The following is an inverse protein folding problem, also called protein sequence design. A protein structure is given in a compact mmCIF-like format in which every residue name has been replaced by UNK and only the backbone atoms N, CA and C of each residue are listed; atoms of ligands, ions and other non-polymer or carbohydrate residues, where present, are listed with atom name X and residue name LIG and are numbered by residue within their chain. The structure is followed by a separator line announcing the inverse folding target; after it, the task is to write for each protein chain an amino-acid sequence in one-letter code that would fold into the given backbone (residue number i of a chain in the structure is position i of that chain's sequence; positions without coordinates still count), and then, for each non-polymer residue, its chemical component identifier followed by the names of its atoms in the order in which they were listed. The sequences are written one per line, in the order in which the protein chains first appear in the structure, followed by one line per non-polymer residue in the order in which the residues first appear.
data_IF_901220485269
#
_entry.id   IF_901220485269
#
_cell.length_a   1.000
_cell.length_b   1.000
_cell.length_c   1.000
_cell.angle_alpha   90.00
_cell.angle_beta   90.00
_cell.angle_gamma   90.00
#
_symmetry.space_group_name_H-M   'P 1'
#
loop_
_entity.id
_entity.type
_entity.pdbx_description
1 polymer ?
#
# COMPACT_ATOMS: atom_id res chain seq x y z
N UNK A 1 -17.49 -2.00 20.54
CA UNK A 1 -16.33 -2.37 20.06
C UNK A 1 -16.00 -1.99 18.19
N UNK A 2 -17.30 -1.91 17.68
CA UNK A 2 -16.99 -1.44 16.41
C UNK A 2 -16.90 0.19 16.47
N UNK A 3 -17.23 1.38 17.64
CA UNK A 3 -17.41 2.69 17.81
C UNK A 3 -15.96 2.99 17.62
N UNK A 4 -14.71 2.37 18.32
CA UNK A 4 -13.31 2.59 18.39
C UNK A 4 -13.20 2.65 17.09
N UNK A 5 -13.40 1.98 15.70
CA UNK A 5 -13.10 1.49 14.45
C UNK A 5 -13.42 3.14 13.87
N UNK A 6 -14.77 3.38 14.48
CA UNK A 6 -15.72 4.54 13.28
C UNK A 6 -15.53 6.09 14.32
N UNK A 7 -14.95 5.95 15.48
CA UNK A 7 -15.25 7.07 16.20
C UNK A 7 -13.95 8.27 16.28
N UNK A 8 -12.77 7.40 16.06
CA UNK A 8 -11.36 8.75 15.96
C UNK A 8 -11.55 9.22 14.84
N UNK A 9 -11.71 10.98 15.12
CA UNK A 9 -11.43 12.11 14.29
C UNK A 9 -9.96 11.94 13.65
N UNK A 10 -8.92 11.13 14.19
CA UNK A 10 -7.98 10.65 13.77
C UNK A 10 -7.55 9.86 12.68
N UNK A 11 -7.74 9.97 11.61
CA UNK A 11 -7.46 8.48 10.92
C UNK A 11 -6.19 7.49 10.92
N UNK A 12 -5.49 7.83 11.82
CA UNK A 12 -3.67 7.62 11.56
C UNK A 12 -3.86 7.00 13.45
N UNK A 13 -4.80 7.81 14.25
CA UNK A 13 -4.20 7.03 15.69
C UNK A 13 -4.31 5.99 15.85
N UNK A 14 -3.20 5.14 16.15
CA UNK A 14 -3.14 4.30 16.70
C UNK A 14 -3.91 3.07 17.68
N UNK A 15 -4.64 1.81 17.76
CA UNK A 15 -5.24 1.06 18.39
C UNK A 15 -4.32 0.06 19.25
N UNK A 16 -4.25 0.19 20.10
CA UNK A 16 -3.67 -0.63 21.19
C UNK A 16 -4.27 -1.78 21.10
N UNK A 17 -4.56 -2.86 20.60
CA UNK A 17 -5.54 -4.12 20.47
C UNK A 17 -4.81 -5.41 20.36
N UNK A 18 -4.57 -6.18 21.08
CA UNK A 18 -3.90 -7.43 21.21
C UNK A 18 -4.10 -8.33 19.77
N UNK A 19 -3.34 -9.19 19.36
CA UNK A 19 -3.31 -10.36 18.43
C UNK A 19 -4.81 -10.94 18.55
N UNK A 20 -5.77 -11.61 19.78
CA UNK A 20 -6.87 -12.26 20.19
C UNK A 20 -8.18 -11.21 19.49
N UNK A 21 -8.30 -10.32 19.70
CA UNK A 21 -8.77 -8.95 19.30
C UNK A 21 -8.88 -9.05 18.63
N UNK A 22 -7.72 -8.80 17.41
CA UNK A 22 -7.60 -8.28 16.21
C UNK A 22 -7.97 -9.59 15.16
N UNK A 23 -7.84 -10.75 15.64
CA UNK A 23 -8.17 -12.04 14.97
C UNK A 23 -9.38 -12.03 14.70
N UNK A 24 -10.25 -11.58 15.87
CA UNK A 24 -11.74 -12.01 16.42
C UNK A 24 -11.95 -11.02 14.91
N UNK A 25 -11.75 -9.54 15.55
CA UNK A 25 -12.37 -8.36 14.51
C UNK A 25 -12.47 -8.78 12.85
N UNK A 26 -10.79 -9.20 12.49
CA UNK A 26 -10.94 -9.67 11.18
C UNK A 26 -11.94 -10.51 10.78
N UNK A 27 -11.80 -11.63 11.08
CA UNK A 27 -13.07 -12.61 10.92
C UNK A 27 -14.27 -12.60 10.72
N UNK A 28 -14.87 -11.88 11.83
CA UNK A 28 -15.77 -11.58 11.95
C UNK A 28 -16.42 -10.54 10.80
N UNK A 29 -15.64 -9.28 10.49
CA UNK A 29 -15.50 -8.31 9.24
C UNK A 29 -15.63 -9.18 7.99
N UNK A 30 -15.14 -10.22 7.94
CA UNK A 30 -14.22 -11.05 6.24
C UNK A 30 -15.80 -11.60 6.06
N UNK A 31 -16.14 -12.14 7.64
CA UNK A 31 -17.87 -13.19 6.70
C UNK A 31 -18.65 -11.86 6.73
N UNK A 32 -19.02 -11.25 7.82
CA UNK A 32 -20.37 -9.96 7.27
C UNK A 32 -20.07 -9.73 5.98
N UNK A 33 -19.05 -8.73 5.73
CA UNK A 33 -18.81 -8.74 4.50
C UNK A 33 -18.73 -9.91 2.86
N UNK A 34 -18.78 -11.06 3.22
CA UNK A 34 -18.79 -12.31 2.86
C UNK A 34 -20.59 -12.44 2.63
N UNK A 35 -20.77 -12.21 3.53
CA UNK A 35 -22.53 -12.86 3.88
C UNK A 35 -23.44 -11.69 3.15
N UNK A 36 -22.46 -10.34 2.99
CA UNK A 36 -23.90 -9.05 2.66
C UNK A 36 -23.39 -8.97 1.01
N UNK A 37 -22.17 -10.05 0.39
CA UNK A 37 -22.09 -10.06 -0.79
C UNK A 37 -22.49 -11.28 -1.66
N UNK A 38 -22.31 -11.87 -0.81
CA UNK A 38 -23.65 -13.34 -1.19
C UNK A 38 -24.96 -13.93 -1.04
N UNK A 39 -25.32 -12.85 -0.19
CA UNK A 39 -27.07 -13.44 0.35
C UNK A 39 -27.26 -12.32 -1.21
N UNK A 40 -28.48 -12.94 -1.58
CA UNK A 40 -29.34 -12.52 -2.19
C UNK A 40 -30.55 -11.65 -1.59
N UNK A 41 -30.35 -11.96 -0.39
CA UNK A 41 -31.71 -10.97 0.44
C UNK A 41 -30.76 -9.52 1.14
N UNK A 42 -29.63 -9.69 1.43
CA UNK A 42 -28.96 -8.80 1.64
C UNK A 42 -28.27 -8.21 0.77
N UNK A 43 -28.36 -8.23 -1.30
CA UNK A 43 -27.60 -7.67 -2.19
C UNK A 43 -28.42 -6.59 -2.91
N UNK A 44 -29.96 -7.52 -2.54
CA UNK A 44 -31.12 -6.65 -2.74
C UNK A 44 -31.43 -5.50 -2.28
N UNK A 45 -30.47 -5.28 -1.02
CA UNK A 45 -31.04 -4.24 0.06
C UNK A 45 -30.42 -2.87 -1.00
N UNK A 46 -31.17 -1.82 -0.76
CA UNK A 46 -30.70 -0.99 -1.60
C UNK A 46 -29.56 -0.19 -1.26
N UNK A 47 -29.08 -0.46 -0.18
CA UNK A 47 -27.97 0.02 0.67
C UNK A 47 -26.94 -1.02 0.69
N UNK A 48 -27.20 -2.19 0.13
CA UNK A 48 -25.82 -3.30 0.01
C UNK A 48 -24.81 -2.77 -0.27
N UNK A 49 -24.47 -2.23 -1.45
CA UNK A 49 -23.52 -1.54 -2.02
C UNK A 49 -22.37 -0.92 -1.05
N UNK A 50 -23.05 -0.02 -0.13
CA UNK A 50 -22.92 1.29 0.68
C UNK A 50 -22.69 0.53 2.25
N UNK A 51 -23.21 -0.65 2.30
CA UNK A 51 -22.51 -1.63 3.40
C UNK A 51 -21.43 -2.38 3.54
N UNK A 52 -21.20 -2.55 1.83
CA UNK A 52 -20.08 -4.08 1.67
C UNK A 52 -18.78 -2.83 1.66
N UNK A 53 -18.96 -1.48 1.06
CA UNK A 53 -17.91 -0.71 0.94
C UNK A 53 -16.94 -0.07 2.62
N UNK A 54 -18.57 0.16 3.42
CA UNK A 54 -18.06 0.48 4.52
C UNK A 54 -17.70 -0.45 5.45
N UNK A 55 -17.97 -2.12 5.38
CA UNK A 55 -16.86 -3.33 5.98
C UNK A 55 -15.86 -3.19 5.11
N UNK A 56 -15.66 -2.62 4.25
CA UNK A 56 -14.15 -2.83 3.18
C UNK A 56 -13.31 -1.71 4.15
N UNK A 57 -13.79 -0.76 4.12
CA UNK A 57 -13.04 0.54 4.78
C UNK A 57 -12.83 0.16 6.27
N UNK A 58 -13.79 -0.37 6.90
CA UNK A 58 -13.26 -1.07 8.12
C UNK A 58 -12.27 -1.82 8.64
N UNK A 59 -12.06 -2.39 7.53
CA UNK A 59 -10.99 -3.49 7.96
C UNK A 59 -9.54 -3.25 7.02
N UNK A 60 -9.77 -2.14 6.03
CA UNK A 60 -8.51 -1.38 5.61
C UNK A 60 -8.29 -0.44 6.84
N UNK A 61 -8.81 0.30 7.81
CA UNK A 61 -9.10 0.95 8.85
C UNK A 61 -8.05 0.23 9.87
N UNK A 62 -8.81 -1.07 9.93
CA UNK A 62 -8.05 -1.99 11.42
C UNK A 62 -6.68 -2.43 10.75
N UNK A 63 -6.42 -2.29 9.51
CA UNK A 63 -4.83 -2.87 8.87
C UNK A 63 -3.99 -1.34 9.32
N UNK A 64 -4.41 -0.14 9.30
CA UNK A 64 -3.87 0.81 9.26
C UNK A 64 -3.21 1.44 11.07
N UNK A 65 -4.42 0.87 11.76
CA UNK A 65 -4.55 1.56 13.06
C UNK A 65 -4.08 0.73 13.50
N UNK A 66 -4.27 -1.12 13.68
CA UNK A 66 -3.65 -1.87 14.32
C UNK A 66 -2.01 -2.04 14.32
N UNK A 67 -1.62 -2.34 15.21
CA UNK A 67 0.00 -2.39 15.49
C UNK A 67 0.50 -3.24 14.32
N UNK A 68 0.93 -3.25 13.59
CA UNK A 68 1.56 -3.60 11.89
C UNK A 68 1.88 -5.51 12.24
N UNK A 69 2.63 -5.53 13.11
CA UNK A 69 3.06 -7.22 13.86
C UNK A 69 2.05 -7.84 13.98
N UNK A 70 0.77 -7.47 14.85
CA UNK A 70 0.04 -7.66 15.84
C UNK A 70 -1.40 -7.85 14.25
N UNK A 71 -1.87 -7.47 13.36
CA UNK A 71 -2.26 -7.41 11.98
C UNK A 71 -2.05 -8.49 11.43
N UNK A 72 -0.25 -8.50 11.09
CA UNK A 72 -0.22 -9.59 10.32
C UNK A 72 -0.20 -10.81 11.13
N UNK A 73 0.01 -11.05 11.60
CA UNK A 73 -0.36 -12.33 12.94
C UNK A 73 -1.86 -12.62 13.26
N UNK A 74 -2.53 -11.93 13.19
CA UNK A 74 -3.92 -11.94 13.45
C UNK A 74 -4.09 -12.61 11.93
N UNK A 75 -3.77 -11.66 10.71
CA UNK A 75 -4.68 -12.08 9.47
C UNK A 75 -3.92 -13.17 8.59
N UNK A 76 -2.66 -13.77 9.11
CA UNK A 76 -2.16 -14.89 8.92
C UNK A 76 -2.62 -15.69 9.70
N UNK A 77 -2.91 -15.90 10.75
CA UNK A 77 -3.92 -16.93 11.61
C UNK A 77 -5.54 -17.05 10.97
N UNK A 78 -5.89 -16.36 10.51
CA UNK A 78 -7.19 -15.96 9.30
C UNK A 78 -7.19 -17.05 8.47
N UNK A 79 -6.03 -16.65 7.96
CA UNK A 79 -5.72 -17.07 6.40
C UNK A 79 -5.46 -18.29 6.40
N UNK A 80 -4.67 -19.12 7.47
CA UNK A 80 -4.50 -20.74 7.89
C UNK A 80 -5.81 -21.08 7.84
N UNK A 81 -6.90 -20.77 9.26
CA UNK A 81 -7.76 -20.75 9.23
C UNK A 81 -8.57 -21.53 8.17
N UNK A 82 -8.69 -20.66 7.24
CA UNK A 82 -9.55 -20.50 6.22
C UNK A 82 -9.37 -21.81 4.75
N UNK A 83 -7.65 -21.56 4.64
CA UNK A 83 -7.24 -22.75 3.85
C UNK A 83 -7.30 -23.83 4.63
N UNK A 84 -7.40 -23.94 5.67
CA UNK A 84 -7.39 -25.49 6.24
C UNK A 84 -8.48 -25.96 5.94
N UNK A 85 -9.90 -25.19 6.65
CA UNK A 85 -11.21 -25.49 6.69
C UNK A 85 -11.87 -25.41 5.04
N UNK A 86 -10.87 -25.17 4.20
CA UNK A 86 -11.40 -24.73 2.78
C UNK A 86 -12.25 -24.30 2.64
N UNK A 87 -12.92 -23.04 3.22
CA UNK A 87 -13.46 -21.94 2.98
C UNK A 87 -12.56 -21.08 2.34
N UNK A 88 -13.04 -21.33 0.42
CA UNK A 88 -12.66 -20.80 -0.30
C UNK A 88 -13.15 -19.36 -0.62
N UNK A 89 -13.99 -18.94 -0.06
CA UNK A 89 -14.58 -17.25 -0.25
C UNK A 89 -13.57 -16.61 0.29
N UNK A 90 -13.43 -17.03 1.78
CA UNK A 90 -12.97 -16.00 2.85
C UNK A 90 -11.54 -16.40 2.84
N UNK A 91 -10.10 -17.25 2.58
CA UNK A 91 -9.32 -17.18 1.89
C UNK A 91 -8.55 -16.02 1.02
N UNK A 92 -9.30 -15.92 -0.33
CA UNK A 92 -9.00 -14.79 -0.97
C UNK A 92 -9.02 -13.13 -0.21
N UNK A 93 -9.70 -12.99 0.54
CA UNK A 93 -10.60 -11.62 1.58
C UNK A 93 -9.32 -11.84 2.53
N UNK A 94 -8.68 -12.39 3.26
CA UNK A 94 -7.43 -12.11 4.25
C UNK A 94 -6.47 -12.37 3.33
N UNK A 95 -6.43 -12.96 2.01
CA UNK A 95 -4.84 -12.52 1.29
C UNK A 95 -4.83 -11.10 0.60
N UNK A 96 -6.46 -10.50 0.36
CA UNK A 96 -6.08 -8.92 0.40
C UNK A 96 -6.05 -8.30 1.17
N UNK A 97 -5.79 -8.41 2.42
CA UNK A 97 -5.54 -7.64 3.79
C UNK A 97 -4.34 -7.81 3.67
N UNK A 98 -3.73 -9.29 3.65
CA UNK A 98 -2.01 -9.17 3.79
C UNK A 98 -1.57 -8.27 2.79
N UNK A 99 -2.43 -7.92 1.18
CA UNK A 99 -1.61 -7.58 0.34
C UNK A 99 -1.41 -6.34 0.93
N UNK A 100 -2.82 -5.39 1.43
CA UNK A 100 -3.32 -4.15 2.07
C UNK A 100 -1.50 -3.91 2.75
N UNK A 101 -1.78 -4.83 4.05
CA UNK A 101 -0.45 -4.91 4.88
C UNK A 101 1.34 -4.63 4.18
N UNK A 102 1.38 -5.39 3.09
CA UNK A 102 2.42 -5.12 2.14
C UNK A 102 2.55 -3.69 1.26
N UNK A 103 1.44 -3.32 1.02
CA UNK A 103 1.17 -2.01 0.39
C UNK A 103 1.67 -1.23 1.36
N UNK A 104 1.15 -1.14 3.19
CA UNK A 104 1.58 -0.10 4.15
C UNK A 104 2.90 -0.34 4.61
N UNK A 105 3.41 -1.22 4.51
CA UNK A 105 4.82 -1.80 4.85
C UNK A 105 5.70 -0.74 3.92
N UNK A 106 5.66 -0.95 2.87
CA UNK A 106 6.25 -0.40 1.55
C UNK A 106 6.25 1.02 1.95
N UNK A 107 5.20 1.80 1.83
CA UNK A 107 4.76 3.13 1.90
C UNK A 107 5.40 3.67 3.40
N UNK A 108 5.27 3.00 4.57
CA UNK A 108 5.54 3.52 5.81
C UNK A 108 6.31 2.09 6.55
N UNK A 109 7.42 2.72 6.60
CA UNK A 109 8.51 1.70 6.99
C UNK A 109 8.89 2.03 8.39
N UNK A 110 8.05 1.06 8.76
CA UNK A 110 7.76 0.42 10.46
C UNK A 110 8.60 -0.42 11.15
N UNK A 111 8.96 -0.21 11.81
CA UNK A 111 9.96 -1.53 12.75
C UNK A 111 8.97 -2.38 13.56
N UNK A 112 8.55 -3.54 13.36
CA UNK A 112 8.10 -4.62 13.34
C UNK A 112 8.30 -5.82 14.63
N UNK A 113 7.82 -6.16 15.18
CA UNK A 113 8.14 -7.09 16.55
C UNK A 113 8.64 -8.15 15.60
N UNK A 114 10.23 -8.51 15.42
CA UNK A 114 10.69 -9.60 14.61
C UNK A 114 10.12 -11.06 15.47
N UNK A 115 9.75 -11.45 16.98
CA UNK A 115 9.36 -12.40 17.59
C UNK A 115 7.98 -12.74 17.37
N UNK A 116 7.18 -12.31 17.11
CA UNK A 116 5.80 -12.17 16.52
C UNK A 116 5.59 -12.52 15.31
N UNK A 117 6.49 -11.45 14.83
CA UNK A 117 6.57 -11.75 12.75
C UNK A 117 6.74 -13.62 12.78
N UNK A 118 7.60 -13.76 13.08
CA UNK A 118 8.40 -14.74 13.01
C UNK A 118 7.31 -16.24 13.29
N UNK A 119 7.27 -15.75 14.40
CA UNK A 119 6.49 -16.86 15.35
C UNK A 119 4.67 -17.33 14.34
N UNK A 120 4.36 -16.39 13.91
CA UNK A 120 3.08 -16.19 13.09
C UNK A 120 3.63 -16.79 11.46
N UNK A 121 4.53 -16.12 11.17
CA UNK A 121 4.80 -16.66 9.75
C UNK A 121 5.30 -18.06 9.36
N UNK A 122 6.21 -18.85 10.46
CA UNK A 122 6.72 -19.66 10.86
C UNK A 122 5.83 -21.15 10.85
N UNK A 123 4.76 -20.86 11.62
CA UNK A 123 3.96 -21.32 12.03
C UNK A 123 2.81 -21.58 10.71
N UNK A 124 2.84 -20.66 10.05
CA UNK A 124 2.31 -20.64 8.65
C UNK A 124 2.52 -21.91 7.53
N UNK A 125 3.69 -21.25 7.37
CA UNK A 125 4.26 -22.43 6.97
C UNK A 125 4.58 -24.25 7.13
N UNK A 126 4.76 -24.25 8.98
CA UNK A 126 4.70 -25.17 8.91
C UNK A 126 3.25 -26.51 8.69
N UNK A 127 2.22 -25.25 8.91
CA UNK A 127 0.66 -25.88 8.70
C UNK A 127 0.23 -25.71 6.90
N UNK A 128 1.21 -24.44 6.50
CA UNK A 128 0.50 -24.47 5.08
C UNK A 128 1.22 -25.19 3.93
N UNK A 129 2.93 -24.80 3.72
CA UNK A 129 3.53 -25.42 2.89
C UNK A 129 3.72 -27.27 2.86
N UNK A 130 3.11 -28.25 3.32
CA UNK A 130 3.11 -29.45 3.34
C UNK A 130 2.20 -29.81 2.26
N UNK A 131 1.19 -28.94 2.02
CA UNK A 131 -0.03 -29.24 1.28
C UNK A 131 0.07 -27.82 0.13
N UNK A 132 1.32 -27.54 -0.41
CA UNK A 132 0.77 -26.91 -1.41
C UNK A 132 0.85 -27.46 -2.95
N UNK A 133 1.05 -28.59 -3.27
CA UNK A 133 0.60 -29.43 -4.17
C UNK A 133 -0.91 -29.64 -4.13
N UNK A 134 -1.61 -29.88 -3.25
CA UNK A 134 -2.71 -30.14 -3.40
C UNK A 134 -3.76 -29.52 -3.89
N UNK A 135 -3.30 -28.11 -3.88
CA UNK A 135 -4.75 -26.96 -3.88
C UNK A 135 -3.60 -25.80 -4.45
N UNK A 136 -3.90 -24.74 -5.35
CA UNK A 136 -3.39 -23.81 -5.72
C UNK A 136 -3.87 -22.05 -4.82
N UNK A 137 -4.79 -22.54 -3.86
CA UNK A 137 -5.13 -21.72 -2.73
C UNK A 137 -4.05 -21.77 -1.60
N UNK A 138 -3.22 -22.77 -1.36
CA UNK A 138 -2.35 -23.07 -0.75
C UNK A 138 -0.79 -22.32 -0.97
N UNK A 139 -1.00 -22.88 -2.31
CA UNK A 139 0.51 -22.25 -3.09
C UNK A 139 0.33 -20.22 -2.91
N UNK A 140 -1.15 -20.16 -3.48
CA UNK A 140 -1.25 -18.69 -3.37
C UNK A 140 -1.04 -17.73 -1.96
N UNK A 141 -1.26 -18.43 -0.88
CA UNK A 141 -1.23 -18.48 0.78
C UNK A 141 -0.02 -18.23 1.42
N UNK A 142 1.05 -18.95 0.57
CA UNK A 142 2.37 -19.21 0.89
C UNK A 142 2.89 -17.83 0.09
N UNK A 143 3.00 -17.81 -1.37
CA UNK A 143 3.08 -17.02 -1.57
C UNK A 143 3.15 -15.38 -1.26
N UNK A 144 1.62 -15.31 -0.80
CA UNK A 144 1.11 -13.94 0.21
C UNK A 144 2.00 -13.74 1.10
N UNK A 145 2.17 -14.65 2.20
CA UNK A 145 3.07 -14.71 3.01
C UNK A 145 4.63 -14.14 2.90
N UNK A 146 5.43 -14.55 1.47
CA UNK A 146 6.78 -14.48 0.87
C UNK A 146 6.62 -13.08 0.62
N UNK A 147 5.57 -12.14 -0.15
CA UNK A 147 5.59 -10.96 -0.39
C UNK A 147 5.48 -10.25 0.78
N UNK A 148 5.01 -10.59 1.64
CA UNK A 148 4.64 -9.91 2.99
C UNK A 148 6.67 -10.07 3.63
N UNK A 149 7.16 -11.17 3.47
CA UNK A 149 8.58 -11.12 4.05
C UNK A 149 9.80 -10.23 3.44
N UNK A 150 9.37 -10.43 2.53
CA UNK A 150 9.93 -9.73 1.33
C UNK A 150 10.25 -8.14 2.09
N UNK A 151 9.07 -7.84 1.95
CA UNK A 151 8.70 -6.26 2.98
C UNK A 151 9.13 -6.10 4.23
N UNK A 152 9.19 -6.94 5.03
CA UNK A 152 9.98 -6.95 5.89
C UNK A 152 11.25 -6.82 6.22
N UNK A 153 11.68 -8.13 5.58
CA UNK A 153 13.03 -8.46 5.31
C UNK A 153 13.88 -6.67 4.67
N UNK A 154 13.15 -5.73 3.88
CA UNK A 154 13.47 -4.74 3.24
C UNK A 154 13.45 -3.73 4.64
N UNK A 155 12.49 -3.46 5.85
CA UNK A 155 12.84 -2.71 6.86
C UNK A 155 13.65 -3.41 8.09
N UNK A 156 13.55 -4.43 8.24
CA UNK A 156 14.10 -5.17 9.40
C UNK A 156 15.38 -5.71 9.07
N UNK A 157 15.51 -5.73 7.82
CA UNK A 157 17.16 -6.45 7.38
C UNK A 157 17.82 -7.90 8.52
N UNK A 158 18.85 -7.98 8.63
CA UNK A 158 19.64 -9.10 9.06
C UNK A 158 19.05 -9.55 10.17
N UNK A 159 18.28 -8.79 10.78
CA UNK A 159 17.88 -9.35 12.78
C UNK A 159 16.81 -9.90 12.36
N UNK A 160 15.58 -9.50 11.08
CA UNK A 160 15.21 -10.32 11.14
C UNK A 160 15.16 -12.14 10.58
N UNK A 161 16.28 -12.22 10.13
CA UNK A 161 16.68 -13.36 9.79
C UNK A 161 17.61 -14.03 10.73
N UNK A 162 18.25 -13.31 11.54
CA UNK A 162 18.98 -13.87 12.71
C UNK A 162 18.15 -14.35 13.88
N UNK A 163 17.08 -13.60 14.04
CA UNK A 163 15.99 -14.50 14.86
C UNK A 163 15.63 -15.48 14.32
N UNK A 164 15.31 -15.46 13.33
CA UNK A 164 15.02 -17.06 12.72
C UNK A 164 15.86 -18.07 12.69
N UNK A 165 16.96 -17.92 12.42
CA UNK A 165 17.96 -18.56 12.61
C UNK A 165 18.18 -19.37 13.84
N UNK A 166 18.22 -18.26 15.03
CA UNK A 166 17.50 -18.73 16.32
C UNK A 166 16.30 -19.37 16.79
N UNK A 167 15.68 -19.07 16.15
CA UNK A 167 13.86 -19.38 16.98
C UNK A 167 13.90 -21.29 17.19
N UNK A 168 13.04 -21.49 17.78
CA UNK A 168 13.38 -23.24 17.89
C UNK A 168 12.20 -23.82 17.04
N UNK A 169 13.26 -24.63 16.17
CA UNK A 169 12.69 -25.21 15.21
C UNK A 169 12.40 -24.15 14.21
N UNK A 170 12.79 -23.71 13.43
CA UNK A 170 12.49 -22.79 12.12
C UNK A 170 11.96 -23.77 10.95
N UNK A 171 11.28 -23.78 9.64
CA UNK A 171 10.29 -24.21 8.92
C UNK A 171 11.68 -24.21 7.90
N UNK A 172 12.17 -25.01 7.12
CA UNK A 172 13.06 -25.35 6.57
C UNK A 172 12.95 -24.22 5.11
N UNK A 173 12.02 -24.60 4.84
CA UNK A 173 11.51 -23.55 3.29
C UNK A 173 11.24 -22.27 3.34
N UNK A 174 11.04 -21.44 4.88
CA UNK A 174 10.60 -20.39 5.02
C UNK A 174 11.77 -19.94 5.74
N UNK A 175 12.80 -20.75 6.37
CA UNK A 175 14.34 -19.84 6.37
C UNK A 175 15.02 -20.18 5.30
N UNK A 176 14.96 -20.72 3.98
CA UNK A 176 15.37 -20.90 2.71
C UNK A 176 15.09 -19.43 1.81
N UNK A 177 13.30 -18.94 1.40
CA UNK A 177 12.59 -18.11 1.35
C UNK A 177 13.65 -16.84 2.41
N UNK A 178 13.43 -16.45 3.27
CA UNK A 178 14.21 -15.57 4.08
C UNK A 178 15.93 -15.24 4.13
N UNK A 179 16.05 -16.28 3.79
CA UNK A 179 17.66 -16.06 3.28
C UNK A 179 17.92 -15.44 1.88
N UNK A 180 16.55 -15.99 0.94
CA UNK A 180 17.25 -15.57 -0.89
C UNK A 180 16.69 -13.97 -0.78
N UNK A 181 15.57 -13.54 0.42
CA UNK A 181 14.79 -12.21 0.23
C UNK A 181 16.11 -11.24 1.05
N UNK A 182 17.18 -11.83 1.93
CA UNK A 182 18.08 -11.23 1.95
C UNK A 182 19.14 -11.17 0.82
N UNK A 183 19.67 -12.08 0.90
CA UNK A 183 20.47 -12.29 -0.35
C UNK A 183 20.32 -10.75 -1.56
N UNK A 184 18.84 -10.77 -1.82
CA UNK A 184 18.62 -10.02 -2.64
C UNK A 184 18.30 -8.82 -2.13
N UNK A 185 17.79 -8.32 -0.93
CA UNK A 185 18.02 -7.18 -0.26
C UNK A 185 19.43 -6.54 -0.05
N UNK A 186 20.31 -7.50 0.04
CA UNK A 186 21.47 -6.92 0.31
C UNK A 186 22.46 -6.19 -1.33
N UNK A 187 22.24 -6.86 -2.25
CA UNK A 187 22.54 -6.18 -3.90
C UNK A 187 21.39 -5.11 -3.97
N UNK A 188 20.55 -5.05 -3.29
CA UNK A 188 19.92 -3.45 -3.74
C UNK A 188 19.86 -2.47 -2.72
N UNK A 189 20.59 -2.73 -1.41
CA UNK A 189 21.52 -2.16 -0.39
C UNK A 189 22.90 -2.32 0.01
N UNK A 190 23.50 -2.09 -0.54
CA UNK A 190 25.08 -2.22 -0.22
C UNK A 190 25.63 -1.77 0.74
N UNK A 191 25.24 -0.56 0.65
CA UNK A 191 25.73 0.44 2.14
C UNK A 191 25.11 -0.10 3.97
N UNK A 192 24.49 -1.43 3.39
CA UNK A 192 23.54 -1.85 4.64
C UNK A 192 22.27 -1.48 5.24
N UNK A 193 22.03 -2.07 6.54
CA UNK A 193 20.55 -1.75 6.84
C UNK A 193 21.26 -0.72 8.08
N UNK A 194 20.94 0.51 8.04
CA UNK A 194 21.58 1.32 9.34
C UNK A 194 21.35 1.16 10.45
N UNK A 195 21.99 1.81 11.35
CA UNK A 195 21.76 1.38 12.91
C UNK A 195 20.77 2.05 13.34
N UNK A 196 19.70 1.42 13.62
CA UNK A 196 18.64 1.50 14.27
C UNK A 196 18.75 1.89 15.91
N UNK A 197 19.05 2.60 16.34
CA UNK A 197 19.00 2.86 17.91
C UNK A 197 17.26 2.89 18.36
N UNK A 198 17.08 2.24 19.47
CA UNK A 198 15.51 2.31 20.12
C UNK A 198 16.14 4.24 20.32
N UNK A 199 14.82 4.72 19.70
CA UNK A 199 14.81 6.17 19.68
C UNK A 199 14.85 7.16 19.19
N UNK A 200 15.85 6.04 17.95
CA UNK A 200 16.05 7.54 16.82
C UNK A 200 15.34 8.09 15.61
N UNK A 201 14.71 9.26 15.80
CA UNK A 201 13.68 9.23 14.86
C UNK A 201 14.52 9.32 13.71
N UNK A 202 14.16 8.27 12.82
CA UNK A 202 14.98 7.88 11.21
C UNK A 202 14.49 9.40 10.65
N UNK A 203 15.54 9.66 9.86
CA UNK A 203 15.83 10.92 9.25
C UNK A 203 15.78 10.32 8.06
N UNK A 204 15.13 10.08 7.25
CA UNK A 204 15.56 10.07 5.65
C UNK A 204 16.66 9.50 5.52
N UNK A 205 17.11 9.16 4.96
CA UNK A 205 18.75 8.69 4.09
C UNK A 205 18.80 10.05 3.28
N UNK A 206 19.54 11.20 4.02
CA UNK A 206 20.20 11.83 2.63
C UNK A 206 20.81 11.46 1.49
N UNK A 207 20.37 10.53 0.39
CA UNK A 207 20.90 10.10 -1.20
C UNK A 207 21.94 11.24 -1.20
N UNK A 208 23.75 10.20 -1.14
CA UNK A 208 24.05 10.90 -2.14
C UNK A 208 23.71 11.39 -3.33
N UNK A 209 24.46 12.47 -3.62
CA UNK A 209 23.80 12.75 -5.34
C UNK A 209 24.94 11.86 -6.28
N UNK A 210 24.49 11.12 -6.79
CA UNK A 210 24.86 9.76 -7.44
C UNK A 210 24.95 11.26 -9.15
N UNK A 211 25.58 11.66 -9.79
CA UNK A 211 25.85 12.55 -10.61
C UNK A 211 25.69 10.82 -12.04
N UNK A 212 24.85 11.20 -13.00
CA UNK A 212 24.20 10.03 -13.66
C UNK A 212 24.98 9.95 -14.80
N UNK A 213 25.48 8.66 -15.00
CA UNK A 213 26.03 8.00 -16.57
C UNK A 213 25.73 6.27 -16.61
N UNK A 214 24.93 6.84 -18.05
CA UNK A 214 24.11 5.81 -18.81
C UNK A 214 23.33 4.41 -18.56
N UNK A 215 22.29 4.26 -18.55
CA UNK A 215 21.33 3.41 -18.83
C UNK A 215 20.00 3.53 -18.65
N UNK A 216 19.49 3.38 -20.13
CA UNK A 216 18.00 3.11 -20.49
C UNK A 216 16.87 3.62 -18.94
N UNK A 217 17.06 4.81 -18.52
CA UNK A 217 16.49 5.29 -17.59
C UNK A 217 15.36 6.61 -18.11
N UNK A 218 14.04 6.37 -17.70
CA UNK A 218 12.97 7.75 -17.79
C UNK A 218 13.89 8.85 -17.58
N UNK A 219 13.91 10.00 -18.57
CA UNK A 219 14.22 11.15 -18.25
C UNK A 219 14.30 11.80 -16.96
N UNK A 220 14.59 12.77 -16.72
CA UNK A 220 14.61 13.39 -15.55
C UNK A 220 12.89 14.28 -15.55
N UNK A 221 13.05 15.23 -16.73
CA UNK A 221 11.86 15.48 -16.95
C UNK A 221 10.60 14.44 -17.20
N UNK A 222 10.71 13.35 -17.53
CA UNK A 222 9.94 12.00 -17.47
C UNK A 222 9.45 11.83 -15.86
N UNK A 223 10.22 11.71 -15.36
CA UNK A 223 10.00 11.63 -13.74
C UNK A 223 9.18 12.59 -13.17
N UNK A 224 9.95 14.07 -13.43
CA UNK A 224 9.11 15.47 -13.00
C UNK A 224 7.64 15.27 -12.76
N UNK A 225 7.28 14.91 -14.40
CA UNK A 225 5.58 14.88 -14.97
C UNK A 225 5.24 13.71 -14.13
N UNK A 226 5.63 12.86 -13.86
CA UNK A 226 5.20 11.45 -13.39
C UNK A 226 4.76 11.90 -11.87
N UNK A 227 5.85 12.77 -11.63
CA UNK A 227 5.96 12.78 -9.99
C UNK A 227 4.41 13.69 -9.35
N UNK A 228 4.35 14.86 -10.69
CA UNK A 228 3.17 15.37 -10.09
C UNK A 228 1.40 14.26 -10.40
N UNK A 229 1.70 13.79 -11.36
CA UNK A 229 0.79 12.58 -11.38
C UNK A 229 0.37 11.84 -10.37
N UNK A 230 1.68 11.47 -9.83
CA UNK A 230 1.48 9.70 -9.15
C UNK A 230 1.34 10.55 -7.32
N UNK A 231 1.94 11.44 -6.98
CA UNK A 231 2.16 11.91 -5.64
C UNK A 231 1.67 13.12 -5.28
N UNK A 232 0.29 12.81 -5.08
CA UNK A 232 -0.76 14.06 -5.08
C UNK A 232 -0.98 14.64 -3.61
N UNK A 233 -0.59 14.19 -2.83
CA UNK A 233 0.06 14.67 -1.36
C UNK A 233 1.08 15.49 -1.08
N UNK A 234 1.56 15.12 -2.21
CA UNK A 234 3.33 16.35 -2.42
C UNK A 234 3.40 17.14 -4.06
N UNK A 235 2.06 17.12 -4.33
CA UNK A 235 1.74 18.06 -5.49
C UNK A 235 2.40 18.97 -5.75
N UNK A 236 1.92 20.60 -4.94
CA UNK A 236 2.44 21.24 -5.01
C UNK A 236 3.82 21.43 -5.18
N UNK A 237 4.90 20.97 -4.36
CA UNK A 237 6.52 20.66 -4.50
C UNK A 237 6.56 20.27 -5.64
N UNK A 238 5.96 19.35 -5.93
CA UNK A 238 6.23 18.55 -7.49
C UNK A 238 5.86 19.15 -8.82
N UNK A 239 4.81 20.10 -8.64
CA UNK A 239 5.11 21.52 -9.75
C UNK A 239 5.64 22.24 -9.62
N UNK A 240 6.35 22.73 -8.42
CA UNK A 240 6.87 23.97 -8.61
C UNK A 240 8.45 23.56 -8.50
N UNK A 241 8.75 22.14 -8.95
CA UNK A 241 10.09 21.57 -9.19
C UNK A 241 9.85 21.21 -10.51
N UNK A 242 9.10 20.74 -11.24
CA UNK A 242 8.90 20.68 -12.93
C UNK A 242 8.74 21.95 -13.68
N UNK A 243 7.94 22.98 -12.76
CA UNK A 243 8.31 24.63 -13.68
C UNK A 243 9.42 24.93 -13.31
N UNK A 244 10.40 24.89 -12.27
CA UNK A 244 11.72 25.14 -12.02
C UNK A 244 12.72 24.90 -13.09
N UNK A 245 12.12 23.49 -13.21
CA UNK A 245 13.21 22.69 -14.61
C UNK A 245 12.96 23.09 -16.04
N UNK A 246 11.43 23.23 -16.38
CA UNK A 246 11.12 23.72 -17.25
C UNK A 246 12.04 25.29 -17.43
N UNK A 247 11.63 26.21 -16.58
CA UNK A 247 12.72 27.39 -16.71
C UNK A 247 13.97 27.36 -17.06
N UNK A 248 14.68 26.40 -16.41
CA UNK A 248 15.96 25.90 -16.65
C UNK A 248 16.49 25.40 -17.83
N UNK A 249 15.51 24.34 -18.49
CA UNK A 249 15.53 23.47 -19.47
C UNK A 249 14.21 23.98 -20.76
N UNK A 250 14.39 25.36 -21.41
CA UNK A 250 13.29 26.08 -22.28
C UNK A 250 13.39 24.90 -23.79
N UNK A 251 14.78 24.35 -23.30
CA UNK A 251 15.05 23.48 -24.56
C UNK A 251 14.63 22.14 -24.48
N UNK A 252 14.35 21.69 -23.28
CA UNK A 252 13.17 20.42 -23.54
C UNK A 252 11.89 20.60 -23.18
N UNK A 253 11.05 21.81 -23.69
CA UNK A 253 9.80 22.43 -23.73
C UNK A 253 9.21 21.29 -25.30
N UNK A 254 9.47 21.14 -25.94
CA UNK A 254 9.02 19.99 -27.41
C UNK A 254 9.05 18.61 -26.33
N UNK A 255 9.91 18.34 -25.88
CA UNK A 255 10.05 16.69 -25.64
C UNK A 255 9.13 16.54 -24.36
N UNK A 256 8.69 17.65 -23.16
CA UNK A 256 7.56 17.82 -22.70
C UNK A 256 6.49 17.63 -23.06
N UNK A 257 6.04 18.23 -23.97
CA UNK A 257 4.88 18.53 -25.05
C UNK A 257 4.67 17.60 -25.85
N UNK A 258 5.86 16.42 -26.35
CA UNK A 258 5.54 14.85 -26.64
C UNK A 258 4.84 13.90 -25.54
N UNK A 259 5.85 14.17 -24.16
CA UNK A 259 5.30 12.97 -23.47
C UNK A 259 4.37 13.58 -22.71
N UNK A 260 3.29 14.37 -22.80
CA UNK A 260 2.11 14.70 -22.33
C UNK A 260 1.38 14.45 -23.06
N UNK A 261 1.68 13.75 -24.14
CA UNK A 261 0.98 13.17 -25.29
C UNK A 261 0.59 11.85 -25.26
N UNK A 262 1.49 11.46 -24.25
CA UNK A 262 1.20 9.72 -23.96
C UNK A 262 0.84 9.62 -22.34
N UNK A 263 0.80 10.81 -21.86
CA UNK A 263 0.59 11.07 -20.15
C UNK A 263 -1.56 11.38 -20.14
N UNK A 264 -1.90 10.70 -19.84
CA UNK A 264 -3.84 10.26 -19.37
C UNK A 264 -4.38 11.52 -19.19
N UNK A 265 -3.60 12.67 -18.40
CA UNK A 265 -3.66 13.64 -17.27
C UNK A 265 -2.92 14.95 -18.01
N UNK A 266 -2.48 14.93 -18.96
CA UNK A 266 -1.72 15.98 -19.07
C UNK A 266 -2.25 17.10 -19.92
N UNK A 267 -3.31 17.67 -19.55
CA UNK A 267 -3.99 19.02 -19.72
C UNK A 267 -4.17 19.59 -18.30
N UNK A 268 -4.36 18.72 -17.11
CA UNK A 268 -4.21 19.14 -16.07
C UNK A 268 -2.71 19.35 -15.38
N UNK A 269 -1.81 18.77 -15.99
CA UNK A 269 -0.77 19.07 -15.93
C UNK A 269 -0.25 20.58 -16.44
N UNK A 270 -0.68 20.60 -17.42
CA UNK A 270 -0.29 22.39 -18.13
C UNK A 270 -1.05 23.16 -17.59
N UNK A 271 -2.68 23.15 -17.36
CA UNK A 271 -3.37 24.01 -16.40
C UNK A 271 -2.11 24.24 -15.22
N UNK A 272 -2.15 22.99 -14.51
CA UNK A 272 -1.70 23.77 -13.12
C UNK A 272 -0.22 24.13 -13.01
N UNK A 273 0.66 24.00 -14.47
CA UNK A 273 1.72 24.56 -14.73
C UNK A 273 1.86 25.96 -14.78
N UNK A 274 0.63 26.45 -15.28
CA UNK A 274 0.33 28.14 -15.92
C UNK A 274 -0.50 28.31 -14.25
N UNK A 275 -1.13 27.91 -13.59
CA UNK A 275 -1.68 28.43 -12.54
C UNK A 275 -0.45 29.00 -11.63
N UNK A 276 0.42 27.87 -11.55
CA UNK A 276 1.81 28.13 -10.83
C UNK A 276 2.30 29.53 -10.85
N UNK A 277 2.71 29.60 -12.87
CA UNK A 277 3.27 30.92 -12.72
C UNK A 277 3.01 32.01 -12.96
N UNK A 278 1.48 32.10 -13.23
CA UNK A 278 0.51 32.82 -13.32
C UNK A 278 0.34 33.57 -11.94
N UNK A 279 1.18 32.79 -10.15
CA UNK A 279 0.57 33.60 -9.24
C UNK A 279 -0.59 32.92 -8.59
N UNK A 280 -1.32 32.52 -9.53
CA UNK A 280 -3.07 32.10 -8.99
C UNK A 280 -2.73 30.91 -8.51
N UNK A 281 -1.96 29.95 -8.12
CA UNK A 281 -2.00 29.19 -6.81
C UNK A 281 -1.80 29.63 -5.62
N UNK A 282 -2.82 29.74 -5.02
CA UNK A 282 -3.03 30.15 -3.36
C UNK A 282 -3.61 29.27 -2.67
N UNK A 283 -2.08 28.78 -1.53
CA UNK A 283 -2.73 27.42 -0.40
C UNK A 283 -4.02 28.10 0.12
N UNK A 284 -4.85 27.90 0.30
CA UNK A 284 -5.60 28.10 0.78
C UNK A 284 -6.70 26.88 2.14
N UNK A 285 -5.18 26.76 3.20
CA UNK A 285 -5.63 25.40 4.13
C UNK A 285 -5.85 24.21 3.75
N UNK A 286 -5.90 23.43 4.27
CA UNK A 286 -5.95 21.89 3.31
C UNK A 286 -6.34 21.58 2.70
N UNK A 287 -7.37 21.93 2.09
CA UNK A 287 -7.47 21.58 1.09
C UNK A 287 -8.38 23.00 -0.01
N UNK A 288 -7.44 22.83 -0.88
CA UNK A 288 -7.47 23.80 -2.42
C UNK A 288 -8.33 23.31 -3.33
N UNK A 289 -9.11 24.88 -3.92
CA UNK A 289 -9.78 24.87 -5.31
C UNK A 289 -9.59 24.18 -6.20
N UNK A 290 -8.24 23.44 -6.19
CA UNK A 290 -7.66 22.21 -6.75
C UNK A 290 -8.59 21.02 -7.28
N UNK A 291 -9.22 20.64 -6.16
CA UNK A 291 -10.49 19.38 -6.32
C UNK A 291 -11.47 20.08 -7.50
N UNK A 292 -12.10 20.98 -7.88
CA UNK A 292 -12.72 21.36 -8.80
C UNK A 292 -12.28 21.18 -10.09
N UNK A 293 -10.81 21.50 -10.31
CA UNK A 293 -10.53 21.05 -11.74
C UNK A 293 -10.12 20.00 -12.32
N UNK A 294 -10.16 19.16 -11.18
CA UNK A 294 -10.00 17.34 -11.30
C UNK A 294 -11.28 16.62 -11.54
N UNK A 295 -12.57 17.77 -10.88
CA UNK A 295 -13.49 17.45 -11.45
C UNK A 295 -14.73 17.74 -12.26
N UNK A 296 -13.85 19.33 -12.97
CA UNK A 296 -14.26 19.49 -14.26
C UNK A 296 -13.93 18.48 -15.64
N UNK A 297 -12.84 17.63 -15.61
CA UNK A 297 -11.89 17.41 -16.24
C UNK A 297 -12.72 16.02 -16.30
N UNK A 298 -12.75 15.31 -15.19
CA UNK A 298 -13.04 14.10 -14.75
C UNK A 298 -15.03 13.93 -15.58
N UNK A 299 -15.88 14.83 -15.41
CA UNK A 299 -17.06 15.18 -15.61
C UNK A 299 -17.17 15.01 -17.40
N UNK A 300 -16.31 16.25 -18.30
CA UNK A 300 -16.02 16.42 -19.70
C UNK A 300 -15.63 14.94 -20.12
N UNK A 301 -14.95 14.23 -19.47
CA UNK A 301 -14.89 12.81 -20.36
C UNK A 301 -15.78 11.28 -19.20
N UNK A 302 -16.86 11.85 -18.76
CA UNK A 302 -18.00 10.59 -18.51
C UNK A 302 -17.25 9.81 -17.60
N UNK A 303 -16.09 10.11 -16.86
CA UNK A 303 -15.90 9.30 -15.88
C UNK A 303 -16.18 8.94 -14.63
N UNK A 304 -17.55 9.76 -13.97
CA UNK A 304 -18.14 9.90 -13.29
C UNK A 304 -19.82 9.51 -13.24
N UNK A 305 -20.14 8.34 -12.59
CA UNK A 305 -21.67 8.56 -11.80
C UNK A 305 -22.01 9.27 -11.12
N UNK A 306 -23.11 10.01 -10.70
CA UNK A 306 -23.28 10.99 -9.62
C UNK A 306 -23.05 10.63 -8.60
N UNK A 307 -22.45 11.09 -7.56
CA UNK A 307 -22.14 10.69 -5.78
C UNK A 307 -21.21 11.99 -5.45
N UNK A 308 -21.42 12.44 -3.91
CA UNK A 308 -20.71 14.11 -3.57
C UNK A 308 -19.30 13.47 -3.22
N UNK A 309 -18.74 14.63 -2.91
CA UNK A 309 -17.34 15.11 -2.56
C UNK A 309 -16.29 14.13 -1.78
N UNK A 310 -17.16 13.32 -1.01
CA UNK A 310 -16.12 12.18 -0.26
C UNK A 310 -16.00 11.28 -0.79
N UNK A 311 -16.13 10.78 -1.91
CA UNK A 311 -15.72 9.69 -2.98
C UNK A 311 -14.46 10.02 -3.71
N UNK A 312 -13.72 10.89 -3.90
CA UNK A 312 -12.88 11.11 -4.85
C UNK A 312 -11.58 10.72 -4.39
N UNK A 313 -11.15 10.91 -3.00
CA UNK A 313 -9.79 10.15 -3.10
C UNK A 313 -9.86 8.87 -3.57
N UNK A 314 -10.99 8.23 -2.86
CA UNK A 314 -10.54 6.30 -3.27
C UNK A 314 -10.79 6.16 -4.61
N UNK A 315 -11.44 7.05 -5.51
CA UNK A 315 -11.81 6.76 -7.03
C UNK A 315 -10.56 6.92 -7.57
N UNK A 316 -9.30 8.30 -7.00
CA UNK A 316 -8.03 7.73 -7.26
C UNK A 316 -7.11 7.25 -7.32
N UNK A 317 -7.69 6.65 -6.25
CA UNK A 317 -6.29 5.33 -5.60
C UNK A 317 -6.87 3.92 -6.68
N UNK A 318 -8.26 4.06 -7.13
CA UNK A 318 -8.57 3.16 -7.96
C UNK A 318 -8.25 3.35 -9.08
N UNK A 319 -7.95 4.22 -9.58
CA UNK A 319 -7.60 4.58 -11.20
C UNK A 319 -5.90 4.41 -11.15
N UNK A 320 -5.46 4.37 -10.15
CA UNK A 320 -3.51 4.17 -10.36
C UNK A 320 -3.64 3.09 -10.02
N UNK A 321 -4.67 1.92 -9.75
CA UNK A 321 -4.30 0.64 -9.35
C UNK A 321 -4.90 -0.69 -10.64
N UNK A 322 -5.86 0.17 -11.79
CA UNK A 322 -6.52 -0.06 -13.15
C UNK A 322 -4.88 0.24 -14.08
N UNK A 323 -4.12 0.49 -14.10
CA UNK A 323 -3.08 0.47 -14.83
C UNK A 323 -1.37 -0.04 -14.29
N UNK A 324 -1.42 -0.45 -13.13
CA UNK A 324 -1.07 -1.53 -12.88
C UNK A 324 -1.02 -3.39 -13.27
N UNK A 325 -2.03 -3.37 -13.90
CA UNK A 325 -2.21 -4.64 -14.33
C UNK A 325 -2.74 -4.75 -15.85
N UNK A 326 -1.98 -3.72 -16.84
CA UNK A 326 -2.04 -3.64 -18.45
C UNK A 326 -0.24 -3.34 -18.60
#
# INVERSE_FOLDING_TARGET
MFLQLTASADKFARMNVGEDATNGMLWELVHVLLKTQSDPICASLPDSVHFGRSLNALVIRLCIRVERTTFFAACTRCLMTSLLEADEEAAPLFTKCLYKWADTMSKHKTVIDNDLYIRSANRFYEQIHPKIESNNMYRDGIRTVEMCTEQAMIVMGPSLLERLKRFPRPNVNFLQHMQVCFAECQKINPAGWGVSLPGAVVEPAVLPKSNPSSGSGRSELQILVDNVVRDLPSFDKHTSLLVSYMDKHPQETGKMEEYLRTVPLAPLVRELMEKYRTGRLKTVGNVTEQHCLYLDVAQSRGLFCSGTNVELIDCIQLASMHHCLS
#
